data_IF_303357714974
#
_entry.id   IF_303357714974
#
_cell.length_a   1.000
_cell.length_b   1.000
_cell.length_c   1.000
_cell.angle_alpha   90.00
_cell.angle_beta   90.00
_cell.angle_gamma   90.00
#
_symmetry.space_group_name_H-M   'P 1'
#
loop_
_entity.id
_entity.type
_entity.pdbx_description
1 polymer ?
#
# COMPACT_ATOMS: atom_id res chain seq x y z
N UNK A 1 13.34 16.78 -2.53
CA UNK A 1 14.08 16.65 -3.23
C UNK A 1 15.11 17.84 -3.63
N UNK A 2 16.13 18.02 -4.36
CA UNK A 2 16.66 18.73 -4.75
C UNK A 2 15.99 18.76 -6.65
N UNK A 3 16.15 19.99 -6.83
CA UNK A 3 15.44 19.86 -8.04
C UNK A 3 16.44 19.30 -9.54
N UNK A 4 17.60 18.92 -9.05
CA UNK A 4 19.07 18.42 -9.74
C UNK A 4 18.37 17.19 -10.09
N UNK A 5 17.93 16.52 -8.39
CA UNK A 5 17.57 15.04 -8.85
C UNK A 5 16.05 14.41 -9.85
N UNK A 6 15.29 15.85 -10.27
CA UNK A 6 14.21 15.76 -10.83
C UNK A 6 14.57 15.92 -12.61
N UNK A 7 15.68 16.80 -12.79
CA UNK A 7 16.43 17.29 -14.08
C UNK A 7 16.84 15.95 -14.54
N UNK A 8 17.59 15.29 -14.09
CA UNK A 8 18.40 13.97 -14.03
C UNK A 8 17.32 12.88 -14.44
N UNK A 9 16.14 12.53 -13.55
CA UNK A 9 15.37 11.58 -13.56
C UNK A 9 14.31 11.75 -15.24
N UNK A 10 14.10 13.11 -15.30
CA UNK A 10 13.16 13.95 -16.84
C UNK A 10 14.17 13.52 -18.07
N UNK A 11 15.58 13.92 -17.50
CA UNK A 11 16.48 13.00 -18.90
C UNK A 11 17.02 12.07 -19.35
N UNK A 12 16.72 11.35 -18.07
CA UNK A 12 17.26 10.11 -18.19
C UNK A 12 16.01 9.05 -19.10
N UNK A 13 14.54 9.33 -18.53
CA UNK A 13 13.20 8.98 -19.02
C UNK A 13 13.01 9.04 -20.48
N UNK A 14 13.47 10.64 -20.55
CA UNK A 14 13.08 11.04 -22.01
C UNK A 14 14.09 11.12 -22.91
N UNK A 15 15.15 9.90 -22.76
CA UNK A 15 16.26 9.51 -23.62
C UNK A 15 15.68 8.28 -24.34
N UNK A 16 14.54 7.41 -23.99
CA UNK A 16 13.93 6.02 -24.62
C UNK A 16 11.98 6.20 -24.17
N UNK A 17 11.83 7.16 -23.49
CA UNK A 17 10.29 7.44 -23.93
C UNK A 17 9.87 8.94 -24.58
N UNK A 18 8.70 8.78 -25.72
CA UNK A 18 8.44 9.86 -25.52
C UNK A 18 7.64 10.40 -23.98
N UNK A 19 7.98 11.27 -24.05
CA UNK A 19 8.17 12.05 -22.41
C UNK A 19 7.19 13.41 -22.09
N UNK A 20 5.72 12.82 -21.50
CA UNK A 20 5.31 14.84 -21.14
C UNK A 20 5.43 14.87 -19.60
N UNK A 21 6.27 15.65 -19.25
CA UNK A 21 6.46 15.86 -17.85
C UNK A 21 5.18 17.49 -17.28
N UNK A 22 4.86 17.12 -16.04
CA UNK A 22 4.06 18.42 -15.31
C UNK A 22 4.37 18.27 -13.89
N UNK A 23 5.05 19.05 -13.34
CA UNK A 23 5.05 19.28 -11.92
C UNK A 23 3.84 19.48 -11.12
N UNK A 24 3.38 18.22 -9.86
CA UNK A 24 2.57 18.75 -8.91
C UNK A 24 2.14 20.13 -8.25
N UNK A 25 1.32 20.90 -8.31
CA UNK A 25 0.94 21.96 -7.71
C UNK A 25 0.45 22.24 -6.24
N UNK A 26 -0.44 21.13 -5.65
CA UNK A 26 -1.25 20.78 -5.02
C UNK A 26 -1.32 20.01 -4.44
N UNK A 27 -1.97 19.71 -3.01
CA UNK A 27 -2.74 18.22 -3.18
C UNK A 27 -3.70 17.34 -3.68
N UNK A 28 -3.75 16.34 -4.58
CA UNK A 28 -4.90 16.03 -5.24
C UNK A 28 -4.65 16.04 -6.89
N UNK A 29 -3.66 17.30 -7.45
CA UNK A 29 -3.21 17.56 -8.41
C UNK A 29 -2.48 16.45 -9.44
N UNK A 30 -1.98 15.25 -8.59
CA UNK A 30 -1.57 13.60 -9.08
C UNK A 30 -2.06 12.91 -9.30
N UNK A 31 -3.97 12.76 -8.93
CA UNK A 31 -4.83 12.18 -9.22
C UNK A 31 -5.52 12.77 -10.44
N UNK A 32 -5.92 14.10 -10.68
CA UNK A 32 -6.31 14.94 -11.29
C UNK A 32 -5.18 14.68 -12.63
N UNK A 33 -3.60 14.60 -12.76
CA UNK A 33 -3.39 14.15 -13.71
C UNK A 33 -2.97 12.92 -14.40
N UNK A 34 -3.18 11.75 -13.64
CA UNK A 34 -3.46 10.16 -13.39
C UNK A 34 -4.79 10.65 -14.55
N UNK A 35 -6.06 11.03 -13.94
CA UNK A 35 -7.00 11.08 -14.78
C UNK A 35 -6.82 11.44 -16.35
N UNK A 36 -6.39 12.59 -16.01
CA UNK A 36 -5.83 13.49 -17.70
C UNK A 36 -5.29 12.25 -18.35
N UNK A 37 -4.01 11.81 -18.01
CA UNK A 37 -3.48 10.34 -18.78
C UNK A 37 -3.92 9.29 -19.12
N UNK A 38 -4.80 8.72 -18.53
CA UNK A 38 -5.70 7.91 -19.07
C UNK A 38 -6.64 8.17 -20.12
N UNK A 39 -7.26 9.68 -19.81
CA UNK A 39 -8.55 9.63 -20.59
C UNK A 39 -7.29 10.30 -22.34
N UNK A 40 -6.49 10.55 -21.93
CA UNK A 40 -5.09 10.98 -23.83
C UNK A 40 -4.63 9.56 -23.54
N UNK A 41 -4.57 8.50 -23.03
CA UNK A 41 -4.24 7.29 -24.25
C UNK A 41 -3.07 7.34 -23.60
N UNK A 42 -2.58 7.61 -22.76
CA UNK A 42 -1.09 7.54 -22.34
C UNK A 42 -0.86 6.21 -21.87
N UNK A 43 0.57 5.56 -22.16
CA UNK A 43 0.16 3.95 -21.72
C UNK A 43 1.38 4.21 -20.54
N UNK A 44 1.80 4.57 -19.71
CA UNK A 44 2.82 4.46 -18.57
C UNK A 44 2.66 6.08 -17.73
N UNK A 45 2.10 6.01 -16.58
CA UNK A 45 2.51 6.93 -15.45
C UNK A 45 3.96 6.71 -14.93
N UNK A 46 4.30 7.97 -14.83
CA UNK A 46 6.01 7.59 -14.07
C UNK A 46 5.78 8.59 -13.07
N UNK A 47 5.65 8.59 -11.83
CA UNK A 47 5.58 9.46 -11.00
C UNK A 47 6.66 9.48 -10.37
N UNK A 48 7.49 10.76 -9.91
CA UNK A 48 8.54 10.97 -9.08
C UNK A 48 8.12 11.88 -7.84
N UNK A 49 8.25 10.63 -7.20
CA UNK A 49 7.78 11.31 -5.23
C UNK A 49 7.68 10.27 -4.41
N UNK A 50 6.96 10.78 -2.93
CA UNK A 50 6.57 9.70 -2.13
C UNK A 50 5.33 8.61 -2.60
N UNK A 51 5.19 8.19 -1.32
CA UNK A 51 4.15 7.45 -1.30
C UNK A 51 2.67 7.87 -1.27
N UNK A 52 2.50 8.89 -1.05
CA UNK A 52 1.27 10.22 -0.91
C UNK A 52 0.85 10.42 -2.21
N UNK A 53 2.31 10.75 -3.12
CA UNK A 53 1.82 11.18 -5.05
C UNK A 53 1.64 9.94 -5.90
N UNK A 54 2.26 8.54 -5.18
CA UNK A 54 1.60 7.26 -5.78
C UNK A 54 0.07 6.97 -5.50
N UNK A 55 -0.19 7.23 -4.01
CA UNK A 55 -1.91 6.86 -3.42
C UNK A 55 -2.63 7.93 -4.62
N UNK A 56 -2.44 9.32 -4.63
CA UNK A 56 -3.28 10.19 -5.32
C UNK A 56 -2.93 9.54 -6.94
N UNK A 57 -1.75 9.05 -7.84
CA UNK A 57 -2.53 8.88 -8.90
C UNK A 57 -2.90 7.23 -8.67
N UNK A 58 -2.73 6.26 -8.10
CA UNK A 58 -3.65 5.27 -8.14
C UNK A 58 -5.09 5.94 -8.14
N UNK A 59 -5.98 6.23 -6.86
CA UNK A 59 -6.89 6.90 -7.28
C UNK A 59 -7.26 7.49 -7.82
N UNK A 60 -6.58 8.09 -8.75
CA UNK A 60 -7.18 9.21 -10.13
C UNK A 60 -7.26 7.72 -10.79
N UNK A 61 -6.22 7.08 -11.52
CA UNK A 61 -6.07 6.05 -12.47
C UNK A 61 -7.41 4.73 -12.06
N UNK A 62 -7.74 4.21 -10.75
CA UNK A 62 -9.01 3.98 -10.57
C UNK A 62 -10.73 4.89 -10.51
N UNK A 63 -10.44 5.48 -10.71
CA UNK A 63 -11.78 6.44 -10.78
C UNK A 63 -12.01 6.68 -12.09
N UNK A 64 -11.08 6.46 -12.93
CA UNK A 64 -11.44 6.42 -14.50
C UNK A 64 -11.93 5.69 -14.98
N UNK A 65 -12.91 5.40 -16.02
CA UNK A 65 -13.53 4.52 -16.66
C UNK A 65 -12.66 5.21 -17.99
N UNK A 66 -12.03 4.04 -18.68
CA UNK A 66 -11.42 4.65 -20.26
C UNK A 66 -12.28 3.54 -21.05
N UNK A 67 -13.39 3.40 -21.73
CA UNK A 67 -14.07 2.81 -22.30
C UNK A 67 -13.36 2.19 -23.48
N UNK A 68 -12.42 2.88 -24.28
CA UNK A 68 -11.35 2.83 -25.80
C UNK A 68 -10.13 2.91 -25.26
N UNK A 69 -9.18 2.33 -24.11
CA UNK A 69 -8.11 2.51 -24.38
C UNK A 69 -7.45 1.49 -24.82
N UNK A 70 -6.73 1.77 -26.12
CA UNK A 70 -5.73 1.29 -26.97
C UNK A 70 -4.64 1.08 -26.42
N UNK A 71 -3.54 0.90 -25.38
CA UNK A 71 -2.59 0.68 -25.07
C UNK A 71 -2.76 -1.01 -24.77
N UNK A 72 -0.81 -1.14 -24.47
CA UNK A 72 -0.82 -2.48 -24.23
C UNK A 72 -1.30 -2.94 -23.29
N UNK A 73 -2.03 -4.18 -23.30
CA UNK A 73 -2.90 -5.24 -22.42
C UNK A 73 -1.75 -5.33 -21.00
N UNK A 74 -2.53 -5.57 -20.16
CA UNK A 74 -1.78 -5.43 -18.71
C UNK A 74 -2.14 -7.25 -18.60
N UNK A 75 -0.72 -8.02 -18.47
CA UNK A 75 -0.86 -9.79 -17.90
C UNK A 75 -1.55 -9.74 -16.42
N UNK A 76 -2.84 -10.72 -16.56
CA UNK A 76 -3.31 -11.07 -15.12
C UNK A 76 -2.19 -11.54 -14.30
N UNK A 77 -2.12 -11.26 -12.72
CA UNK A 77 -1.12 -12.17 -11.90
C UNK A 77 -0.68 -12.95 -12.29
N UNK A 78 0.31 -13.57 -12.32
CA UNK A 78 0.55 -15.03 -12.34
C UNK A 78 0.18 -15.73 -10.95
N UNK A 79 -0.76 -17.35 -10.89
CA UNK A 79 -1.74 -17.60 -10.11
C UNK A 79 -0.01 -17.97 -9.24
N UNK A 80 0.12 -17.58 -7.97
CA UNK A 80 1.19 -18.79 -7.49
C UNK A 80 0.60 -20.30 -7.17
N UNK A 81 1.26 -21.22 -7.49
CA UNK A 81 1.16 -22.63 -7.77
C UNK A 81 0.10 -22.96 -6.47
N UNK A 82 -0.89 -23.13 -7.16
CA UNK A 82 -1.96 -24.05 -6.00
C UNK A 82 -3.20 -24.78 -6.76
N UNK A 83 -3.45 -25.96 -6.36
CA UNK A 83 -3.48 -27.06 -6.92
C UNK A 83 -5.15 -26.62 -7.73
N UNK A 84 -5.22 -27.17 -8.78
CA UNK A 84 -7.19 -27.70 -9.78
C UNK A 84 -7.83 -27.98 -8.83
N UNK A 85 -8.61 -27.26 -9.07
CA UNK A 85 -9.94 -27.98 -8.33
C UNK A 85 -11.01 -26.98 -9.09
N UNK A 86 -11.67 -28.24 -10.25
CA UNK A 86 -13.00 -28.28 -10.84
C UNK A 86 -14.15 -27.10 -10.87
N UNK A 87 -14.74 -26.60 -11.52
CA UNK A 87 -16.33 -26.81 -11.68
C UNK A 87 -17.49 -26.21 -11.16
N UNK A 88 -18.09 -25.59 -11.46
CA UNK A 88 -18.98 -25.55 -10.64
C UNK A 88 -20.12 -24.06 -11.50
N UNK A 89 -20.80 -23.91 -12.07
CA UNK A 89 -21.59 -22.96 -12.41
C UNK A 89 -22.61 -22.68 -11.50
N UNK A 90 -23.52 -21.81 -10.94
CA UNK A 90 -24.17 -21.65 -10.30
C UNK A 90 -25.08 -19.96 -9.88
N UNK A 91 -25.67 -19.18 -10.20
CA UNK A 91 -26.19 -18.11 -9.80
C UNK A 91 -27.35 -18.28 -8.53
N UNK A 92 -27.70 -17.58 -8.22
CA UNK A 92 -28.68 -17.31 -6.80
C UNK A 92 -28.35 -15.57 -6.59
N UNK A 93 -29.29 -14.90 -6.95
CA UNK A 93 -29.67 -13.46 -6.52
C UNK A 93 -30.11 -13.00 -4.77
N UNK A 94 -29.60 -12.81 -4.56
CA UNK A 94 -29.66 -12.67 -2.93
C UNK A 94 -29.48 -10.97 -2.82
N UNK A 95 -30.46 -10.46 -1.86
CA UNK A 95 -31.33 -9.22 -1.49
C UNK A 95 -30.50 -8.49 -1.47
N UNK A 96 -31.12 -7.46 -1.55
CA UNK A 96 -30.63 -5.64 -1.38
C UNK A 96 -30.75 -5.48 0.43
N UNK A 97 -29.49 -5.25 0.76
CA UNK A 97 -28.87 -4.49 1.98
C UNK A 97 -27.58 -3.49 1.42
N UNK A 98 -28.29 -2.22 1.76
CA UNK A 98 -26.69 -1.25 1.70
C UNK A 98 -25.46 -1.54 1.39
N UNK A 99 -25.30 -2.08 0.43
CA UNK A 99 -23.92 -1.85 0.16
C UNK A 99 -23.55 -1.08 -0.85
N UNK A 100 -21.87 -0.66 -0.67
CA UNK A 100 -21.27 0.38 -0.83
C UNK A 100 -21.31 -0.24 -2.56
N UNK A 101 -22.11 0.77 -3.62
CA UNK A 101 -21.55 0.34 -4.94
C UNK A 101 -20.19 -0.32 -5.33
N UNK A 102 -20.51 -1.30 -5.55
CA UNK A 102 -19.32 -2.13 -6.29
C UNK A 102 -19.50 -2.02 -7.56
N UNK A 103 -19.79 -0.83 -8.53
CA UNK A 103 -20.76 -0.58 -9.94
C UNK A 103 -19.10 -0.36 -10.21
N UNK A 104 -18.99 -1.69 -11.32
CA UNK A 104 -17.81 -1.49 -12.30
C UNK A 104 -16.56 -0.56 -12.20
N UNK A 105 -15.12 -1.63 -11.31
CA UNK A 105 -13.96 -1.33 -10.95
C UNK A 105 -13.56 -1.63 -12.57
N UNK A 106 -12.58 -1.20 -14.00
CA UNK A 106 -12.67 -1.34 -15.27
C UNK A 106 -11.32 -2.19 -14.57
N UNK A 107 -11.35 -3.37 -15.70
CA UNK A 107 -10.38 -3.67 -15.73
C UNK A 107 -9.15 -3.40 -15.66
N UNK A 108 -7.85 -3.82 -14.85
CA UNK A 108 -6.65 -3.14 -15.00
C UNK A 108 -5.82 -2.95 -16.30
N UNK A 109 -6.67 -4.00 -17.54
CA UNK A 109 -6.22 -3.84 -18.94
C UNK A 109 -6.41 -3.13 -19.64
N UNK A 110 -6.84 -2.10 -19.15
CA UNK A 110 -7.82 -0.52 -19.68
C UNK A 110 -7.05 0.64 -18.89
N UNK A 111 -6.17 0.76 -18.53
CA UNK A 111 -5.34 1.61 -18.29
C UNK A 111 -4.09 1.49 -18.43
N UNK A 112 -3.86 3.07 -17.79
CA UNK A 112 -2.02 3.00 -18.10
C UNK A 112 -1.74 2.10 -17.03
N UNK A 113 -0.33 1.75 -17.48
CA UNK A 113 0.49 1.33 -16.38
C UNK A 113 1.44 2.06 -15.59
N UNK A 114 1.62 1.75 -14.21
CA UNK A 114 2.41 3.01 -13.03
C UNK A 114 3.61 2.15 -13.08
N UNK A 115 4.45 3.34 -12.76
CA UNK A 115 5.85 3.24 -12.65
C UNK A 115 6.39 4.17 -11.19
N UNK A 116 6.57 4.22 -10.07
CA UNK A 116 7.15 4.96 -9.23
C UNK A 116 8.70 4.80 -8.89
N UNK A 117 8.99 6.13 -9.42
CA UNK A 117 10.14 6.58 -9.00
C UNK A 117 10.45 7.39 -7.46
N UNK A 118 11.48 6.69 -6.55
CA UNK A 118 11.08 6.80 -5.37
C UNK A 118 11.99 8.22 -4.94
N UNK A 119 11.23 9.05 -4.96
CA UNK A 119 11.42 10.78 -4.30
C UNK A 119 10.97 11.07 -3.04
N UNK A 120 10.59 10.42 -2.12
CA UNK A 120 10.02 10.59 -0.39
C UNK A 120 10.90 9.97 0.02
N UNK A 121 10.48 9.59 1.46
CA UNK A 121 11.42 9.11 3.09
C UNK A 121 11.46 7.39 3.26
N UNK A 122 9.89 7.22 2.60
CA UNK A 122 10.08 5.49 2.59
C UNK A 122 10.13 4.97 1.44
N UNK A 123 9.38 5.45 0.70
CA UNK A 123 8.66 4.67 -1.10
C UNK A 123 8.00 3.32 -0.72
N UNK A 124 7.59 2.94 0.51
CA UNK A 124 7.20 1.80 0.33
C UNK A 124 6.82 0.86 -0.74
N UNK A 125 5.68 1.57 -1.83
CA UNK A 125 4.71 0.75 -2.79
C UNK A 125 6.12 0.40 -3.97
N UNK A 126 6.94 1.45 -3.97
CA UNK A 126 8.21 1.35 -5.37
C UNK A 126 9.14 0.39 -5.14
N UNK A 127 9.36 0.50 -3.02
CA UNK A 127 10.61 -1.11 -3.05
C UNK A 127 9.69 -1.94 -2.83
N UNK A 128 8.46 -2.15 -3.04
CA UNK A 128 7.56 -3.54 -2.85
C UNK A 128 7.04 -3.98 -4.13
N UNK A 129 7.37 -2.96 -5.02
CA UNK A 129 7.93 -3.40 -6.27
C UNK A 129 9.04 -3.93 -7.15
N UNK A 130 10.06 -3.48 -6.09
CA UNK A 130 11.49 -3.97 -6.89
C UNK A 130 12.36 -2.85 -7.15
N UNK A 131 11.64 -1.85 -6.90
CA UNK A 131 12.44 -1.13 -7.66
C UNK A 131 13.49 0.26 -6.19
N UNK A 132 15.22 0.13 -7.04
CA UNK A 132 16.25 0.68 -5.88
C UNK A 132 15.63 1.72 -5.28
N UNK A 133 16.28 2.44 -3.84
CA UNK A 133 15.54 3.42 -3.27
C UNK A 133 16.24 4.78 -4.09
N UNK A 134 17.39 4.48 -4.44
CA UNK A 134 18.14 5.16 -5.32
C UNK A 134 17.33 5.58 -6.59
N UNK A 135 16.65 7.16 -6.87
CA UNK A 135 16.27 7.41 -7.80
C UNK A 135 16.53 7.31 -9.40
N UNK A 136 18.13 7.52 -9.77
CA UNK A 136 18.77 6.43 -11.08
C UNK A 136 18.61 5.17 -11.30
N UNK A 137 18.73 4.59 -10.43
CA UNK A 137 18.90 3.15 -10.62
C UNK A 137 17.00 2.65 -10.72
N UNK A 138 16.45 3.50 -10.29
CA UNK A 138 14.82 3.51 -10.23
C UNK A 138 14.61 3.39 -11.54
N UNK A 139 14.90 4.19 -12.21
CA UNK A 139 14.96 4.83 -13.86
C UNK A 139 15.81 3.87 -14.64
N UNK A 140 16.61 3.43 -14.52
CA UNK A 140 16.93 2.39 -15.02
C UNK A 140 16.51 0.84 -15.11
N UNK A 141 16.03 0.67 -13.65
CA UNK A 141 15.13 -0.63 -14.24
C UNK A 141 13.89 0.02 -14.92
N UNK A 142 12.84 0.90 -14.32
CA UNK A 142 11.85 1.09 -15.08
C UNK A 142 12.14 1.05 -16.61
N UNK A 143 13.03 1.89 -17.19
CA UNK A 143 13.34 1.85 -18.36
C UNK A 143 13.66 0.28 -19.35
N UNK A 144 14.22 -0.39 -18.55
CA UNK A 144 14.13 -1.67 -19.27
C UNK A 144 13.13 -2.75 -18.92
N UNK A 145 12.38 -2.44 -17.73
CA UNK A 145 11.06 -3.17 -18.24
C UNK A 145 10.00 -2.33 -19.21
N UNK A 146 10.25 -1.25 -19.35
CA UNK A 146 9.54 -0.44 -20.69
C UNK A 146 10.12 -1.27 -21.67
N UNK A 147 11.49 -1.58 -22.08
CA UNK A 147 11.55 -2.15 -23.23
C UNK A 147 10.89 -3.53 -23.67
N UNK A 148 11.10 -4.13 -22.44
CA UNK A 148 10.53 -5.61 -22.27
C UNK A 148 8.99 -5.50 -22.56
N UNK A 149 8.32 -4.78 -22.80
CA UNK A 149 7.05 -4.27 -22.52
C UNK A 149 6.04 -4.94 -22.06
N UNK A 150 6.71 -5.62 -20.47
CA UNK A 150 5.81 -6.66 -19.88
C UNK A 150 5.82 -5.93 -18.78
N UNK A 151 4.03 -6.00 -18.64
CA UNK A 151 3.02 -5.57 -17.66
C UNK A 151 2.29 -6.88 -17.21
N UNK A 152 1.96 -6.26 -15.74
CA UNK A 152 1.17 -7.17 -14.46
C UNK A 152 0.18 -6.52 -13.86
N UNK A 153 -1.04 -7.04 -13.72
CA UNK A 153 -1.91 -6.53 -12.77
C UNK A 153 -1.57 -6.73 -11.05
N UNK A 154 -2.16 -5.87 -10.29
CA UNK A 154 -1.43 -6.46 -8.85
C UNK A 154 -2.67 -5.62 -8.01
N UNK A 155 -3.25 -6.32 -7.23
CA UNK A 155 -4.51 -6.19 -6.14
C UNK A 155 -3.94 -5.20 -5.45
N UNK A 156 -5.25 -4.34 -4.96
CA UNK A 156 -5.02 -3.31 -4.44
C UNK A 156 -5.98 -3.38 -2.99
N UNK A 157 -5.86 -2.75 -1.78
CA UNK A 157 -6.82 -2.78 -0.79
C UNK A 157 -7.35 -1.30 -1.29
N UNK A 158 -9.07 -1.55 -0.71
CA UNK A 158 -9.88 -0.59 -0.53
C UNK A 158 -10.35 -0.16 1.05
N UNK A 159 -10.29 1.05 1.17
CA UNK A 159 -10.90 1.41 2.69
C UNK A 159 -12.02 2.77 2.69
N UNK A 160 -12.73 2.42 2.75
CA UNK A 160 -14.21 3.07 2.17
C UNK A 160 -14.24 3.18 0.47
N UNK A 161 -13.94 4.41 -0.03
CA UNK A 161 -14.06 4.92 -1.08
C UNK A 161 -12.33 5.01 -1.67
N UNK A 162 -11.53 5.21 -0.76
CA UNK A 162 -10.03 5.28 -0.94
C UNK A 162 -9.56 3.46 -1.13
N UNK A 163 -8.38 3.26 -2.26
CA UNK A 163 -7.66 2.56 -2.33
C UNK A 163 -6.04 2.52 -1.82
N UNK A 164 -5.87 2.18 -1.29
CA UNK A 164 -4.24 1.43 -0.64
C UNK A 164 -3.71 0.50 -1.51
N UNK A 165 -2.40 1.20 -1.88
CA UNK A 165 -1.44 0.54 -1.89
C UNK A 165 -0.03 -0.58 -1.04
N UNK A 166 -0.28 -0.60 -0.09
CA UNK A 166 0.38 -0.96 1.09
C UNK A 166 -0.36 -1.02 2.18
N UNK A 167 -0.64 -0.11 2.79
CA UNK A 167 -1.40 -0.04 4.48
C UNK A 167 -2.17 0.55 4.48
N UNK A 168 -2.99 0.32 5.42
CA UNK A 168 -3.79 1.50 6.28
C UNK A 168 -3.92 1.25 8.11
N UNK A 169 -4.17 1.96 8.67
CA UNK A 169 -4.07 1.86 9.86
C UNK A 169 -4.92 2.74 10.97
N UNK A 170 -5.64 2.16 11.73
CA UNK A 170 -6.75 3.09 12.75
C UNK A 170 -6.14 3.03 14.21
N UNK A 171 -6.08 3.84 14.72
CA UNK A 171 -5.59 4.21 16.22
C UNK A 171 -4.32 4.69 16.50
N UNK A 172 -3.54 4.24 17.15
CA UNK A 172 -2.12 4.95 17.63
C UNK A 172 -1.18 4.89 16.39
N UNK A 173 -1.33 4.41 15.82
CA UNK A 173 -0.58 4.13 14.14
C UNK A 173 -1.16 5.47 13.43
N UNK A 174 -2.16 5.52 13.16
CA UNK A 174 -2.52 6.87 12.56
C UNK A 174 -2.27 8.20 13.65
N UNK A 175 -2.44 7.87 14.51
CA UNK A 175 -2.31 9.16 16.12
C UNK A 175 -1.02 9.91 15.15
N UNK A 176 0.25 9.22 15.39
CA UNK A 176 1.58 9.38 14.85
C UNK A 176 1.92 10.03 13.29
N UNK A 177 1.35 9.02 12.45
CA UNK A 177 0.73 10.11 11.57
C UNK A 177 0.86 11.22 11.28
N UNK A 178 -0.73 11.81 11.66
CA UNK A 178 -1.22 13.18 12.40
C UNK A 178 -0.10 13.84 12.90
N UNK A 179 0.35 13.10 13.78
CA UNK A 179 1.08 14.35 14.99
C UNK A 179 2.82 14.73 13.73
N UNK A 180 3.14 13.88 13.07
CA UNK A 180 4.02 14.04 12.11
C UNK A 180 3.90 14.84 10.97
N UNK A 181 2.35 14.71 10.29
CA UNK A 181 2.14 15.68 8.99
C UNK A 181 2.36 17.44 9.89
N UNK A 182 1.57 17.61 10.74
CA UNK A 182 1.43 19.03 11.89
C UNK A 182 2.91 19.70 11.93
N UNK A 183 3.73 18.37 12.23
CA UNK A 183 5.57 18.84 12.30
C UNK A 183 5.72 19.24 10.77
N UNK A 184 5.61 18.46 9.79
CA UNK A 184 5.94 18.63 8.30
C UNK A 184 5.57 20.12 8.21
N UNK A 185 4.03 20.35 8.27
CA UNK A 185 3.14 21.13 8.14
C UNK A 185 4.25 22.73 8.68
N UNK A 186 4.88 22.52 10.00
CA UNK A 186 5.71 23.40 10.66
C UNK A 186 6.85 23.84 10.16
N UNK A 187 7.20 23.48 8.44
CA UNK A 187 8.98 23.51 8.08
C UNK A 187 9.62 22.04 8.72
N UNK A 188 9.08 21.12 9.59
CA UNK A 188 10.16 19.58 10.12
C UNK A 188 10.33 19.25 8.98
N UNK A 189 11.61 18.28 8.16
CA UNK A 189 11.33 17.49 7.07
C UNK A 189 11.56 15.95 7.66
N UNK A 190 10.22 15.59 7.23
CA UNK A 190 10.13 14.09 7.31
C UNK A 190 11.62 13.03 7.53
N UNK A 191 11.53 12.27 8.35
CA UNK A 191 12.57 11.84 8.97
C UNK A 191 12.41 10.45 9.64
N UNK A 192 12.79 9.46 9.62
CA UNK A 192 13.02 7.87 10.01
C UNK A 192 13.26 8.43 11.71
N UNK A 193 14.14 9.42 12.53
CA UNK A 193 13.94 9.38 13.68
C UNK A 193 12.56 10.68 14.18
N UNK A 194 12.62 11.55 13.09
CA UNK A 194 10.98 12.05 13.12
C UNK A 194 10.19 11.13 13.66
N UNK A 195 9.41 9.80 12.92
CA UNK A 195 9.09 9.34 13.20
C UNK A 195 9.03 8.30 14.63
N UNK A 196 9.95 8.24 14.63
CA UNK A 196 10.18 7.70 15.84
C UNK A 196 10.59 8.22 17.43
N UNK A 197 11.02 9.29 17.27
CA UNK A 197 10.62 10.38 18.21
C UNK A 197 8.28 10.62 18.93
N UNK A 198 7.95 10.83 17.66
CA UNK A 198 6.58 10.85 17.42
C UNK A 198 5.93 9.56 18.12
N UNK A 199 6.27 8.55 17.42
CA UNK A 199 5.70 7.33 17.73
C UNK A 199 6.42 7.12 19.37
N UNK A 200 7.25 7.44 19.95
CA UNK A 200 7.61 7.30 21.28
C UNK A 200 6.80 8.45 22.29
N UNK A 201 6.95 9.34 21.96
CA UNK A 201 6.10 10.50 22.61
C UNK A 201 4.54 10.27 22.54
N UNK A 202 4.36 9.85 21.35
CA UNK A 202 2.50 9.15 21.32
C UNK A 202 2.42 8.78 22.52
N UNK A 203 2.85 7.02 22.10
CA UNK A 203 2.79 5.82 22.70
C UNK A 203 2.93 6.33 24.66
N UNK A 204 3.95 7.14 24.76
CA UNK A 204 4.02 6.64 26.61
C UNK A 204 2.80 8.45 27.11
N UNK A 205 2.49 9.68 26.47
CA UNK A 205 2.17 10.69 26.75
C UNK A 205 0.67 10.95 26.27
N UNK A 206 0.71 10.64 25.51
CA UNK A 206 -0.91 11.09 24.62
C UNK A 206 -1.72 9.87 24.39
N UNK A 207 -1.67 8.43 24.92
CA UNK A 207 -2.59 7.28 24.15
C UNK A 207 -3.17 7.14 25.58
N UNK A 208 -4.61 7.19 25.58
CA UNK A 208 -4.68 6.53 26.93
C UNK A 208 -5.41 5.08 26.47
N UNK A 209 -4.22 4.34 27.57
CA UNK A 209 -3.65 2.94 26.82
C UNK A 209 -4.92 2.06 28.01
N UNK A 210 -6.05 2.66 28.08
CA UNK A 210 -7.08 1.84 29.37
C UNK A 210 -8.54 1.86 28.92
N UNK A 211 -8.49 2.14 27.64
CA UNK A 211 -9.37 2.88 26.58
C UNK A 211 -9.37 2.16 25.52
N UNK A 212 -9.85 0.66 25.39
CA UNK A 212 -9.54 0.32 23.68
C UNK A 212 -10.49 0.57 22.76
N UNK A 213 -11.07 1.11 21.80
CA UNK A 213 -11.97 1.42 21.24
C UNK A 213 -12.50 0.98 20.11
N UNK A 214 -11.93 0.16 19.54
CA UNK A 214 -11.92 -0.40 18.10
C UNK A 214 -12.06 -2.02 18.72
N UNK A 215 -13.46 -2.61 17.34
CA UNK A 215 -14.01 -3.77 17.58
C UNK A 215 -13.75 -4.25 15.43
N UNK A 216 -13.25 -5.38 15.87
CA UNK A 216 -12.84 -5.90 14.50
C UNK A 216 -14.27 -7.06 14.03
N UNK A 217 -14.20 -6.31 12.77
CA UNK A 217 -15.51 -7.45 12.60
C UNK A 217 -15.23 -8.25 10.91
N UNK A 218 -15.05 -9.39 11.10
CA UNK A 218 -14.39 -10.59 9.55
C UNK A 218 -15.74 -11.29 9.55
N UNK A 219 -16.03 -11.96 8.07
CA UNK A 219 -16.94 -12.66 7.80
C UNK A 219 -16.67 -13.55 8.32
N UNK A 220 -17.92 -14.37 9.24
CA UNK A 220 -17.76 -15.96 9.40
C UNK A 220 -16.94 -16.25 11.06
N UNK A 221 -16.36 -15.08 11.66
CA UNK A 221 -15.89 -14.86 12.34
C UNK A 221 -16.35 -14.08 13.69
N UNK A 222 -16.13 -14.53 14.95
CA UNK A 222 -16.82 -13.45 15.78
C UNK A 222 -15.98 -12.66 16.50
N UNK A 223 -16.96 -11.13 16.49
CA UNK A 223 -16.74 -9.85 16.82
C UNK A 223 -14.98 -10.10 17.66
N UNK A 224 -14.28 -9.29 17.61
CA UNK A 224 -13.03 -9.07 18.11
C UNK A 224 -12.50 -8.07 18.96
N UNK A 225 -13.11 -7.33 19.82
CA UNK A 225 -13.50 -5.98 20.73
C UNK A 225 -12.08 -5.87 21.47
N UNK A 226 -12.24 -4.68 21.64
CA UNK A 226 -10.68 -4.25 22.58
C UNK A 226 -9.38 -4.28 22.32
N UNK A 227 -9.74 -3.38 20.75
CA UNK A 227 -8.47 -3.11 20.25
C UNK A 227 -8.16 -1.87 20.18
N UNK A 228 -6.53 -1.11 20.37
CA UNK A 228 -6.32 -0.02 20.39
C UNK A 228 -5.32 0.32 18.88
N UNK A 229 -5.16 -0.72 18.64
CA UNK A 229 -4.79 -0.24 17.19
C UNK A 229 -5.14 -1.31 16.20
N UNK A 230 -5.31 -1.10 14.87
CA UNK A 230 -5.10 -1.90 13.50
C UNK A 230 -4.47 -1.79 12.50
N UNK A 231 -4.26 -2.75 11.58
CA UNK A 231 -3.08 -2.18 10.70
C UNK A 231 -3.63 -2.62 9.70
N UNK A 232 -3.98 -2.98 8.68
CA UNK A 232 -4.52 -3.62 7.06
C UNK A 232 -3.44 -3.49 6.24
N UNK A 233 -2.69 -4.39 6.05
CA UNK A 233 -2.04 -4.27 4.76
C UNK A 233 -2.14 -4.77 3.42
N UNK A 234 -1.59 -4.75 2.60
CA UNK A 234 -1.91 -5.15 1.50
C UNK A 234 -0.39 -5.66 0.69
N UNK A 235 0.54 -5.36 1.15
CA UNK A 235 1.97 -6.24 0.81
C UNK A 235 2.83 -5.84 1.88
N UNK A 236 4.29 -6.47 1.79
CA UNK A 236 4.86 -6.92 2.49
C UNK A 236 6.10 -5.97 2.15
N UNK A 237 6.83 -5.46 3.07
CA UNK A 237 6.98 -4.65 4.37
C UNK A 237 5.71 -3.26 4.04
N UNK A 238 4.96 -3.29 5.69
CA UNK A 238 4.38 -2.09 6.26
C UNK A 238 4.93 -0.89 6.21
N UNK A 239 6.31 -0.60 6.25
CA UNK A 239 7.11 0.74 6.27
C UNK A 239 8.59 0.15 6.83
N UNK A 240 9.63 1.47 6.41
CA UNK A 240 11.18 0.77 6.45
C UNK A 240 11.13 2.30 7.81
N UNK A 241 12.39 1.35 8.56
CA UNK A 241 12.82 2.24 9.49
C UNK A 241 14.37 2.59 8.79
N UNK A 242 14.63 3.11 8.30
CA UNK A 242 15.92 3.67 7.26
C UNK A 242 15.71 2.32 6.47
N UNK A 243 16.72 1.87 6.17
CA UNK A 243 16.74 0.02 5.22
C UNK A 243 16.27 -0.71 5.65
N UNK A 244 15.77 -0.90 7.11
CA UNK A 244 15.09 -2.02 7.59
C UNK A 244 14.15 -2.40 7.27
N UNK A 245 13.28 -3.26 6.98
CA UNK A 245 11.57 -3.46 6.77
C UNK A 245 10.83 -3.66 8.05
N UNK A 246 9.89 -3.38 7.94
CA UNK A 246 9.24 -3.48 9.22
C UNK A 246 8.04 -4.62 8.81
N UNK A 247 7.46 -5.59 9.19
CA UNK A 247 6.72 -7.00 8.29
C UNK A 247 5.88 -7.32 9.73
N UNK A 248 4.55 -6.77 10.18
CA UNK A 248 3.48 -7.28 10.34
C UNK A 248 3.08 -8.29 10.39
N UNK A 249 2.91 -8.66 8.71
CA UNK A 249 2.55 -9.70 8.15
C UNK A 249 3.48 -9.76 7.40
N UNK A 250 4.41 -10.86 7.31
CA UNK A 250 5.55 -11.04 6.52
C UNK A 250 5.23 -11.59 4.66
N UNK A 251 4.15 -12.47 4.86
CA UNK A 251 3.96 -12.90 3.37
C UNK A 251 2.59 -12.49 2.73
N UNK A 252 2.17 -11.70 3.39
CA UNK A 252 1.16 -10.40 2.65
C UNK A 252 2.16 -9.93 1.07
N UNK A 253 0.84 -10.46 -0.15
CA UNK A 253 2.15 -9.98 -1.07
C UNK A 253 0.90 -9.36 -2.24
N UNK A 254 0.58 -8.23 -3.16
CA UNK A 254 -0.73 -8.10 -3.52
C UNK A 254 -1.18 -8.60 -4.51
N UNK A 255 -1.20 -9.78 -4.21
CA UNK A 255 -2.01 -10.60 -4.47
C UNK A 255 -2.93 -12.08 -3.66
N UNK A 256 -2.62 -12.00 -2.57
CA UNK A 256 -3.10 -12.91 -1.28
C UNK A 256 -4.08 -12.35 -0.32
N UNK A 257 -4.92 -11.34 -0.96
CA UNK A 257 -5.87 -11.09 -0.03
C UNK A 257 -5.11 -9.34 0.94
N UNK A 258 -6.06 -9.37 1.89
CA UNK A 258 -5.91 -8.28 2.64
C UNK A 258 -4.79 -9.27 4.47
N UNK A 259 -4.22 -8.56 4.88
CA UNK A 259 -3.79 -9.35 6.05
C UNK A 259 -3.97 -8.16 6.93
N UNK A 260 -4.06 -8.60 8.47
CA UNK A 260 -4.47 -8.11 9.52
C UNK A 260 -3.14 -7.53 10.51
N UNK A 261 -2.72 -6.79 11.51
CA UNK A 261 -2.23 -6.66 12.66
C UNK A 261 -2.68 -6.17 13.44
N UNK A 262 -3.62 -6.39 14.86
CA UNK A 262 -3.84 -5.39 15.58
C UNK A 262 -3.38 -5.33 16.90
N UNK A 263 -3.38 -5.36 17.53
CA UNK A 263 -3.16 -5.33 19.21
C UNK A 263 -4.18 -4.73 20.62
N UNK A 264 -4.44 -5.91 21.37
CA UNK A 264 -5.65 -5.60 22.70
C UNK A 264 -4.88 -4.69 23.72
N UNK A 265 -3.66 -4.45 24.02
CA UNK A 265 -3.18 -4.08 24.73
C UNK A 265 -1.64 -3.05 24.29
N UNK A 266 -1.26 -1.97 24.66
CA UNK A 266 -0.67 -1.46 24.66
C UNK A 266 0.68 -1.19 26.15
N UNK A 267 1.07 -2.58 26.26
CA UNK A 267 2.23 -3.10 27.24
C UNK A 267 3.21 -2.65 26.70
N UNK A 268 4.12 -2.09 27.45
CA UNK A 268 5.33 -1.32 26.81
C UNK A 268 6.30 -2.58 26.73
N UNK A 269 6.63 -3.74 27.18
CA UNK A 269 7.68 -4.85 26.88
C UNK A 269 7.06 -5.67 25.36
N UNK A 270 5.57 -5.92 25.83
CA UNK A 270 4.73 -6.75 24.61
C UNK A 270 4.56 -5.94 23.28
N UNK A 271 4.79 -4.41 23.29
CA UNK A 271 4.68 -3.91 22.19
C UNK A 271 5.96 -3.78 21.61
N UNK A 272 7.43 -3.61 22.16
CA UNK A 272 8.82 -3.52 21.46
C UNK A 272 8.89 -5.17 21.71
N UNK A 273 8.76 -6.31 21.57
CA UNK A 273 8.69 -7.44 21.35
C UNK A 273 8.37 -7.78 19.70
N UNK A 274 6.65 -7.45 19.80
CA UNK A 274 6.22 -6.95 18.52
C UNK A 274 7.05 -6.74 17.91
N UNK A 275 7.57 -5.09 18.24
CA UNK A 275 8.21 -4.13 16.72
C UNK A 275 9.31 -5.03 16.48
N UNK A 276 10.26 -5.66 17.42
CA UNK A 276 11.61 -6.25 17.22
C UNK A 276 11.35 -7.58 16.52
N UNK A 277 10.22 -8.46 16.47
CA UNK A 277 9.73 -9.69 15.85
C UNK A 277 9.46 -8.85 14.36
N UNK A 278 9.11 -7.83 14.07
CA UNK A 278 8.72 -7.59 12.69
C UNK A 278 9.67 -6.74 12.21
N UNK A 279 10.72 -6.58 12.98
CA UNK A 279 12.11 -5.73 12.16
C UNK A 279 13.00 -7.25 12.05
N UNK A 280 12.73 -8.45 12.58
CA UNK A 280 13.43 -9.54 12.15
C UNK A 280 13.22 -9.92 10.71
N UNK A 281 14.01 -11.17 10.22
CA UNK A 281 13.69 -11.77 9.00
C UNK A 281 13.11 -12.59 9.25
N UNK A 282 12.09 -13.33 10.20
CA UNK A 282 11.61 -13.86 10.60
C UNK A 282 10.04 -14.02 9.74
N UNK A 283 10.38 -15.56 8.74
CA UNK A 283 8.66 -15.61 8.16
C UNK A 283 7.62 -15.68 8.80
N UNK A 284 7.46 -15.38 10.04
CA UNK A 284 6.41 -15.93 10.93
C UNK A 284 6.12 -14.36 11.56
N UNK A 285 4.50 -14.41 11.40
CA UNK A 285 4.11 -13.10 11.94
C UNK A 285 3.94 -12.75 13.25
N UNK A 286 4.15 -11.46 14.14
CA UNK A 286 4.17 -11.25 15.15
C UNK A 286 2.98 -12.13 16.11
N UNK A 287 3.26 -13.22 17.64
CA UNK A 287 2.28 -13.55 17.82
C UNK A 287 2.73 -13.17 19.48
N UNK A 288 1.39 -13.75 20.22
CA UNK A 288 1.31 -13.35 21.92
C UNK A 288 -0.44 -13.23 21.62
N UNK A 289 -0.73 -12.75 23.41
CA UNK A 289 -1.69 -12.84 24.29
C UNK A 289 -2.47 -11.50 23.69
N UNK A 290 -1.86 -9.99 23.53
CA UNK A 290 -2.02 -9.40 23.19
C UNK A 290 -2.17 -9.00 21.34
N UNK A 291 -1.64 -10.08 20.74
CA UNK A 291 -2.06 -9.50 19.77
C UNK A 291 -2.76 -10.22 18.21
N UNK A 292 -3.40 -9.85 17.59
CA UNK A 292 -4.56 -10.56 16.82
C UNK A 292 -4.21 -10.30 15.10
N UNK A 293 -3.71 -11.32 14.74
CA UNK A 293 -3.64 -11.21 12.90
C UNK A 293 -4.39 -12.03 12.26
N UNK A 294 -4.38 -12.20 11.30
CA UNK A 294 -5.37 -12.54 10.11
C UNK A 294 -4.74 -12.56 8.91
N UNK A 295 -4.76 -13.33 7.63
CA UNK A 295 -4.29 -13.36 6.85
C UNK A 295 -5.33 -13.65 5.44
N UNK A 296 -4.94 -13.38 4.05
CA UNK A 296 -6.10 -13.64 3.10
C UNK A 296 -7.17 -13.30 3.37
N UNK A 297 -7.86 -12.09 4.14
CA UNK A 297 -8.86 -11.71 4.03
C UNK A 297 -9.23 -10.83 2.69
N UNK A 298 -10.27 -11.23 2.29
CA UNK A 298 -11.13 -10.47 1.42
C UNK A 298 -11.74 -9.08 1.58
N UNK A 299 -12.59 -9.33 3.17
CA UNK A 299 -12.99 -7.96 3.71
C UNK A 299 -13.06 -8.14 4.91
N UNK A 300 -13.42 -6.84 6.05
CA UNK A 300 -13.09 -6.68 7.13
C UNK A 300 -13.53 -5.69 7.55
N UNK A 301 -14.11 -5.24 9.02
CA UNK A 301 -14.59 -3.79 9.05
C UNK A 301 -13.78 -3.38 10.40
N UNK A 302 -13.73 -2.58 10.63
CA UNK A 302 -13.29 -1.85 12.13
C UNK A 302 -14.76 -0.66 12.29
N UNK A 303 -14.82 -1.07 13.87
CA UNK A 303 -16.08 0.17 14.08
C UNK A 303 -15.28 0.31 15.89
N UNK A 304 -15.57 1.47 15.92
CA UNK A 304 -15.21 2.21 17.19
C UNK A 304 -15.91 3.08 17.56
N UNK A 305 -16.27 2.53 18.83
CA UNK A 305 -16.99 3.60 19.89
C UNK A 305 -16.63 5.19 20.23
N UNK A 306 -15.86 5.09 19.35
CA UNK A 306 -15.98 6.85 19.16
C UNK A 306 -14.60 7.06 18.11
N UNK A 307 -14.77 8.66 17.55
CA UNK A 307 -13.73 8.91 16.45
C UNK A 307 -11.92 8.47 17.13
N UNK A 308 -11.57 8.29 15.78
CA UNK A 308 -10.36 7.46 15.86
C UNK A 308 -9.53 8.00 14.69
N UNK A 309 -8.58 8.03 15.06
CA UNK A 309 -7.46 8.47 13.96
C UNK A 309 -7.06 7.07 12.64
N UNK A 310 -7.56 7.72 11.32
CA UNK A 310 -7.16 6.83 10.59
C UNK A 310 -6.05 7.65 9.10
N UNK A 311 -5.38 6.51 9.09
CA UNK A 311 -4.37 6.79 7.74
C UNK A 311 -4.87 5.93 6.46
N UNK A 312 -4.20 6.53 5.40
CA UNK A 312 -3.63 5.28 4.15
C UNK A 312 -2.42 5.64 3.68
N UNK A 313 -1.26 4.98 3.15
CA UNK A 313 -0.37 4.79 3.00
C UNK A 313 0.59 5.81 3.23
N UNK A 314 0.29 6.09 4.56
CA UNK A 314 1.36 7.34 5.42
C UNK A 314 0.66 8.38 5.57
N UNK A 315 -0.79 8.49 5.10
CA UNK A 315 -1.26 9.71 4.80
C UNK A 315 -2.62 10.29 5.81
N UNK A 316 -2.32 10.67 6.85
CA UNK A 316 -3.60 10.90 8.11
C UNK A 316 -4.23 11.48 7.24
N UNK A 317 -6.01 11.04 7.27
CA UNK A 317 -7.26 11.50 6.92
C UNK A 317 -8.09 12.02 7.68
N UNK A 318 -7.71 12.06 8.43
CA UNK A 318 -8.47 12.38 9.93
C UNK A 318 -8.98 11.03 10.73
N UNK A 319 -10.34 11.78 11.79
CA UNK A 319 -10.96 10.98 12.15
C UNK A 319 -12.42 10.00 12.15
N UNK A 320 -12.52 8.69 12.48
CA UNK A 320 -13.39 7.82 11.76
C UNK A 320 -13.97 6.72 12.91
N UNK A 321 -15.43 6.48 12.84
CA UNK A 321 -15.89 5.34 13.52
C UNK A 321 -16.15 4.42 12.95
N UNK A 322 -15.79 3.84 11.68
CA UNK A 322 -16.36 2.86 10.74
C UNK A 322 -15.42 2.86 9.57
N UNK A 323 -14.81 1.74 8.96
CA UNK A 323 -13.94 1.28 7.85
C UNK A 323 -14.37 0.25 7.83
N UNK A 324 -14.68 0.34 6.42
CA UNK A 324 -14.96 -1.04 5.92
C UNK A 324 -13.61 -1.11 4.84
N UNK A 325 -13.06 -2.40 4.60
CA UNK A 325 -11.70 -2.56 3.99
C UNK A 325 -12.31 -4.06 2.82
N UNK A 326 -11.58 -3.95 1.79
CA UNK A 326 -11.91 -5.09 0.49
C UNK A 326 -10.80 -5.13 0.02
N UNK A 327 -10.46 -6.07 -0.16
CA UNK A 327 -9.19 -6.83 -1.05
C UNK A 327 -9.98 -6.36 -2.69
N UNK A 328 -9.31 -5.58 -3.80
CA UNK A 328 -9.94 -5.74 -5.36
C UNK A 328 -8.58 -5.93 -6.06
N UNK A 329 -8.69 -7.46 -6.37
CA UNK A 329 -7.86 -8.54 -7.21
C UNK A 329 -7.60 -7.71 -8.56
N UNK A 330 -6.21 -7.74 -9.26
CA UNK A 330 -6.35 -7.40 -10.60
C UNK A 330 -6.50 -5.93 -11.12
N UNK A 331 -6.46 -4.80 -9.55
CA UNK A 331 -6.90 -3.69 -10.05
C UNK A 331 -6.11 -2.65 -10.34
N UNK A 332 -4.49 -2.57 -10.45
CA UNK A 332 -3.74 -1.72 -10.98
C UNK A 332 -3.03 -2.81 -11.76
N UNK A 333 -2.20 -1.47 -13.00
CA UNK A 333 -1.42 -2.43 -13.81
C UNK A 333 0.37 -1.66 -13.64
N UNK A 334 1.06 -2.30 -13.20
CA UNK A 334 2.29 -2.00 -12.81
C UNK A 334 3.50 -2.19 -13.89
N UNK A 335 4.42 -2.27 -14.48
CA UNK A 335 5.52 -2.29 -14.89
C UNK A 335 5.68 -4.17 -14.31
N UNK A 336 6.09 -5.09 -14.98
CA UNK A 336 6.74 -6.54 -14.56
C UNK A 336 8.27 -5.92 -14.43
N UNK A 337 8.67 -5.54 -13.23
CA UNK A 337 10.13 -5.28 -12.98
C UNK A 337 10.39 -6.53 -12.88
N UNK A 338 11.91 -7.11 -13.92
CA UNK A 338 12.47 -8.20 -13.17
C UNK A 338 12.88 -8.42 -12.14
N UNK A 339 12.60 -9.20 -10.96
CA UNK A 339 13.48 -9.35 -9.72
C UNK A 339 14.34 -10.56 -10.22
N UNK A 340 15.55 -10.15 -9.88
CA UNK A 340 16.82 -11.28 -10.37
C UNK A 340 16.82 -12.32 -9.07
N UNK A 341 16.37 -13.72 -9.20
CA UNK A 341 16.23 -14.52 -8.73
C UNK A 341 17.38 -14.72 -8.00
N UNK A 342 18.46 -14.51 -7.07
CA UNK A 342 19.19 -15.13 -6.54
C UNK A 342 19.04 -16.69 -6.45
N UNK A 343 19.64 -16.82 -7.12
CA UNK A 343 20.02 -18.81 -7.04
C UNK A 343 21.03 -19.20 -6.38
N UNK A 344 20.17 -19.30 -5.02
CA UNK A 344 21.71 -19.44 -3.99
C UNK A 344 21.89 -20.87 -4.69
N UNK A 345 22.90 -21.46 -5.27
CA UNK A 345 23.00 -23.04 -5.82
C UNK A 345 23.92 -23.10 -4.42
N UNK A 346 23.57 -23.78 -3.47
CA UNK A 346 23.54 -24.17 -2.55
C UNK A 346 23.72 -25.91 -2.81
N UNK A 347 24.79 -26.41 -3.96
CA UNK A 347 25.42 -27.74 -4.35
C UNK A 347 26.68 -27.06 -3.18
N UNK A 348 26.00 -28.62 -2.46
CA UNK A 348 27.52 -28.75 -1.43
C UNK A 348 28.38 -29.86 -2.38
N UNK A 349 30.03 -29.22 -2.62
CA UNK A 349 30.56 -29.67 -3.19
C UNK A 349 30.95 -30.89 -2.06
N UNK A 350 30.70 -32.36 -2.59
CA UNK A 350 31.31 -33.89 -2.52
C UNK A 350 33.05 -34.06 -2.57
#
# INVERSE_FOLDING_TARGET
>A
MSGLDAGLVVRELGSRLDLETVQTQYRGHAGELAVASATQGFDLVVTFGGDGTVNEVVNGLMNVRVPDYTGPPCAPAAAGGGSEGSDGAGGTEAADGGGVRTANIPAAAARPAIAPVPGGGANVFARTLGLPPEPSAAVRRILAAADSGRRRTIGLGLAGDRFFTFSAGLGVDAEVMADVERLRARGRRASTMLYLRTAVRRYYYFTDRRRPALTLLAPDQPPVRGLFMGVVTNSSPWTYLGSRPVRPAPHTDFNSGLDLFALRRLRTLSTLAALRHMMHTNEQPPSGRDVVSAAALNELTFHADRPIAFHIDGEYLGETENVAFRFVPDALCVLALHIPHIVTDLTPNS
#
